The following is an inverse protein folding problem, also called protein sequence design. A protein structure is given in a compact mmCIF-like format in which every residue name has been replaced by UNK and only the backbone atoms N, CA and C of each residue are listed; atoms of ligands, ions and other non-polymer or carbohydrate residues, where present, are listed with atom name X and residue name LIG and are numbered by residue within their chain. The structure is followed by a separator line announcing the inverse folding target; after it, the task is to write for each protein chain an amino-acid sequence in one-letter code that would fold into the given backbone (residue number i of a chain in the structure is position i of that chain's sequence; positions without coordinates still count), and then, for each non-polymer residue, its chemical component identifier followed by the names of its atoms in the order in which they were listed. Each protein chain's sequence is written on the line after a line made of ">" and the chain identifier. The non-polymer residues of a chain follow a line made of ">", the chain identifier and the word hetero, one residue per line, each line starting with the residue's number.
data_IF_790623376804
#
_entry.id   IF_790623376804
#
_cell.length_a   1.000
_cell.length_b   1.000
_cell.length_c   1.000
_cell.angle_alpha   90.00
_cell.angle_beta   90.00
_cell.angle_gamma   90.00
#
_symmetry.space_group_name_H-M   'P 1'
#
loop_
_entity.id
_entity.type
_entity.pdbx_description
1 polymer ?
#
# COMPACT_ATOMS: atom_id res chain seq x y z
N UNK A 1 -9.46 -2.28 2.49
CA UNK A 1 -8.56 -0.63 3.35
C UNK A 1 -8.52 0.25 2.65
N UNK A 2 -8.17 1.11 3.48
CA UNK A 2 -7.48 2.91 3.09
C UNK A 2 -5.61 2.59 3.02
N UNK A 3 -5.72 3.37 1.86
CA UNK A 3 -3.89 4.15 2.04
C UNK A 3 -3.74 5.45 2.77
N UNK A 4 -3.04 5.24 3.51
CA UNK A 4 -2.28 5.88 4.46
C UNK A 4 -1.30 7.00 3.85
N UNK A 5 -1.03 8.33 3.48
CA UNK A 5 0.24 8.55 3.75
C UNK A 5 1.29 8.32 4.76
N UNK A 6 2.53 8.04 3.83
CA UNK A 6 3.80 8.44 4.73
C UNK A 6 4.54 9.01 4.51
N UNK A 7 5.73 9.45 5.60
CA UNK A 7 6.43 10.61 5.03
C UNK A 7 7.93 10.36 4.39
N UNK A 8 8.00 10.92 3.18
CA UNK A 8 8.90 10.56 2.38
C UNK A 8 9.99 12.14 2.89
N UNK A 9 10.83 11.83 3.48
CA UNK A 9 11.93 12.94 3.93
C UNK A 9 13.45 12.66 3.66
N UNK A 10 14.59 13.65 2.80
CA UNK A 10 15.60 13.19 2.79
C UNK A 10 16.04 12.28 1.71
N UNK A 11 15.32 11.99 1.12
CA UNK A 11 14.80 10.42 0.27
C UNK A 11 14.94 9.13 0.59
N UNK A 12 14.17 9.13 2.23
CA UNK A 12 14.07 7.83 3.24
C UNK A 12 12.40 7.79 3.32
N UNK A 13 11.92 6.87 3.46
CA UNK A 13 10.91 5.80 3.90
C UNK A 13 11.10 5.82 5.64
N UNK A 14 10.52 6.73 6.30
CA UNK A 14 10.87 6.10 7.84
C UNK A 14 9.59 5.51 8.45
N UNK A 15 9.85 4.26 8.46
CA UNK A 15 8.55 3.12 8.98
C UNK A 15 8.86 2.71 10.00
N UNK A 16 8.10 3.09 11.13
CA UNK A 16 8.26 1.86 12.50
C UNK A 16 7.63 0.69 11.99
N UNK A 17 8.49 -0.30 11.87
CA UNK A 17 7.97 -1.63 11.82
C UNK A 17 8.38 -2.32 13.05
N UNK A 18 6.90 -3.16 13.13
CA UNK A 18 6.74 -3.88 14.83
C UNK A 18 6.79 -5.31 14.60
N UNK A 19 7.36 -5.96 15.60
CA UNK A 19 6.99 -7.81 15.23
C UNK A 19 5.72 -7.56 15.30
N UNK A 20 5.29 -8.63 14.41
CA UNK A 20 3.70 -8.85 14.37
C UNK A 20 2.75 -8.43 13.60
N UNK A 21 3.52 -7.05 12.77
CA UNK A 21 2.50 -6.02 12.28
C UNK A 21 1.58 -7.06 11.01
N UNK A 22 0.93 -7.04 10.76
CA UNK A 22 -0.28 -7.46 9.39
C UNK A 22 0.52 -7.07 8.29
N UNK A 23 0.86 -8.54 6.87
CA UNK A 23 1.46 -8.35 5.92
C UNK A 23 0.67 -6.80 5.72
N UNK A 24 1.92 -5.88 5.10
CA UNK A 24 1.69 -4.44 4.17
C UNK A 24 2.36 -4.40 2.97
N UNK A 25 1.52 -3.43 2.26
CA UNK A 25 2.62 -2.74 1.32
C UNK A 25 2.87 -0.94 1.48
N UNK A 26 4.01 -0.76 0.88
CA UNK A 26 4.07 0.43 0.72
C UNK A 26 4.41 0.81 -0.92
N UNK A 27 4.20 2.09 -1.31
CA UNK A 27 3.60 2.49 -2.93
C UNK A 27 4.48 3.58 -3.02
N UNK A 28 5.50 4.01 -3.32
CA UNK A 28 6.10 5.21 -3.52
C UNK A 28 5.68 5.43 -5.30
N UNK A 29 5.25 6.62 -5.68
CA UNK A 29 5.40 7.56 -6.70
C UNK A 29 5.06 9.07 -6.85
N UNK A 30 6.34 9.11 -7.73
CA UNK A 30 6.00 10.20 -7.88
C UNK A 30 6.90 11.44 -6.58
N UNK A 31 7.37 11.07 -5.31
CA UNK A 31 7.84 11.90 -4.29
C UNK A 31 7.02 11.83 -3.23
N UNK A 32 5.78 10.70 -3.16
CA UNK A 32 4.57 10.53 -2.37
C UNK A 32 4.29 8.95 -2.08
N UNK A 33 5.10 8.35 -0.99
CA UNK A 33 4.50 6.86 -0.35
C UNK A 33 3.33 6.88 0.35
N UNK A 34 2.53 5.84 0.25
CA UNK A 34 1.52 5.43 1.01
C UNK A 34 1.67 3.91 1.37
N UNK A 35 1.33 3.86 2.45
CA UNK A 35 1.32 2.39 3.26
C UNK A 35 -0.37 1.80 3.12
N UNK A 36 -0.23 0.45 3.10
CA UNK A 36 -1.95 -0.21 3.09
C UNK A 36 -1.40 -1.46 3.85
N UNK A 37 -2.28 -2.29 4.50
CA UNK A 37 -2.29 -3.19 4.83
C UNK A 37 -2.99 -4.34 3.71
N UNK A 38 -2.36 -5.52 3.60
CA UNK A 38 -2.58 -6.46 2.71
C UNK A 38 -3.96 -7.47 3.77
N UNK A 39 -5.18 -7.74 2.57
CA UNK A 39 -6.11 -8.56 3.17
C UNK A 39 -5.63 -10.03 3.78
N UNK A 40 -6.28 -10.66 4.84
CA UNK A 40 -5.90 -12.19 5.29
C UNK A 40 -6.24 -12.32 4.31
N UNK A 41 -7.47 -12.80 3.56
CA UNK A 41 -7.53 -13.34 1.82
C UNK A 41 -8.41 -12.54 0.83
N UNK A 42 -7.51 -13.00 -0.07
CA UNK A 42 -7.82 -12.26 -1.32
C UNK A 42 -6.98 -11.11 -2.22
N UNK A 43 -7.00 -10.21 -3.32
CA UNK A 43 -6.06 -10.26 -3.73
C UNK A 43 -6.25 -8.30 -3.75
N UNK A 44 -4.79 -7.96 -3.87
CA UNK A 44 -4.39 -6.55 -4.04
C UNK A 44 -3.53 -6.41 -4.98
N UNK A 45 -4.03 -5.30 -5.73
CA UNK A 45 -3.80 -4.89 -6.84
C UNK A 45 -3.71 -3.65 -7.43
N UNK A 46 -1.82 -2.79 -7.69
CA UNK A 46 -2.14 -2.04 -7.76
C UNK A 46 -2.25 -1.65 -9.46
N UNK A 47 -3.04 -0.24 -9.74
CA UNK A 47 -3.02 -0.32 -11.00
C UNK A 47 -2.39 1.33 -11.32
N UNK A 48 -1.46 1.17 -11.98
CA UNK A 48 -0.60 2.00 -12.76
C UNK A 48 -1.17 2.41 -14.19
N UNK A 49 -1.05 3.78 -14.57
CA UNK A 49 -1.46 4.27 -15.67
C UNK A 49 -0.62 5.50 -15.94
N UNK A 50 0.06 5.89 -17.03
CA UNK A 50 1.41 6.26 -17.60
C UNK A 50 2.35 6.40 -16.83
N UNK A 51 2.73 5.54 -16.46
CA UNK A 51 3.93 5.53 -14.72
C UNK A 51 3.91 5.86 -14.19
N UNK A 52 2.20 6.37 -13.73
CA UNK A 52 2.02 6.88 -12.18
C UNK A 52 1.25 5.36 -11.93
N UNK A 53 1.19 5.47 -10.39
CA UNK A 53 -0.07 4.82 -9.18
C UNK A 53 -1.18 5.41 -9.91
N UNK A 54 -2.30 4.85 -9.89
CA UNK A 54 -3.22 5.81 -10.37
C UNK A 54 -4.66 4.95 -8.66
N UNK A 55 -4.21 4.17 -8.25
CA UNK A 55 -5.29 3.29 -7.29
C UNK A 55 -4.87 2.30 -6.82
N UNK A 56 -4.69 1.30 -5.64
CA UNK A 56 -4.51 0.43 -5.10
C UNK A 56 -6.24 -0.12 -5.03
N UNK A 57 -6.56 -1.19 -5.57
CA UNK A 57 -7.86 -2.04 -5.08
C UNK A 57 -7.63 -3.30 -4.58
N UNK A 58 -8.28 -3.88 -3.62
CA UNK A 58 -8.89 -4.45 -3.08
C UNK A 58 -9.82 -5.70 -3.33
N UNK A 59 -9.44 -6.99 -3.40
CA UNK A 59 -10.90 -7.73 -3.81
C UNK A 59 -10.91 -9.05 -2.94
N UNK A 60 -10.93 -8.98 -2.12
CA UNK A 60 -11.59 -9.71 -1.06
C UNK A 60 -11.95 -10.93 -1.10
N UNK A 61 -12.55 -11.40 -2.30
CA UNK A 61 -13.56 -12.25 -2.42
C UNK A 61 -15.23 -12.40 -1.81
N UNK A 62 -16.37 -12.61 -1.88
CA UNK A 62 -17.48 -12.77 -1.05
C UNK A 62 -17.56 -14.50 -1.31
N UNK A 63 -17.21 -14.66 0.17
CA UNK A 63 -17.96 -16.28 0.49
C UNK A 63 -19.25 -16.11 0.51
N UNK A 64 -19.50 -16.87 -1.04
CA UNK A 64 -21.31 -17.69 -1.17
C UNK A 64 -21.34 -18.86 -0.73
#
# INVERSE_FOLDING_TARGET
>A
MRLKSIPFENHQLNLDIKEGDKPFVVVYCQGEAKLTYLPEHGETKVITHQGKVKRVKFDEGEEF
#
